data_IF_510253844697
#
_entry.id   IF_510253844697
#
_cell.length_a   1.000
_cell.length_b   1.000
_cell.length_c   1.000
_cell.angle_alpha   90.00
_cell.angle_beta   90.00
_cell.angle_gamma   90.00
#
_symmetry.space_group_name_H-M   'P 1'
#
loop_
_entity.id
_entity.type
_entity.pdbx_description
1 polymer ?
#
# COMPACT_ATOMS: atom_id res chain seq x y z
N UNK A 1 23.18 -11.80 -13.00
CA UNK A 1 22.58 -11.03 -12.33
C UNK A 1 23.70 -9.94 -11.93
N UNK A 2 23.81 -8.74 -12.34
CA UNK A 2 24.57 -8.16 -11.92
C UNK A 2 24.67 -7.72 -10.56
N UNK A 3 25.47 -7.65 -9.66
CA UNK A 3 25.67 -7.49 -8.65
C UNK A 3 25.36 -5.72 -8.52
N UNK A 4 24.55 -5.24 -8.21
CA UNK A 4 24.15 -4.13 -7.63
C UNK A 4 25.39 -3.14 -6.69
N UNK A 5 25.78 -2.24 -7.42
CA UNK A 5 27.07 -1.53 -6.84
C UNK A 5 26.50 -1.12 -5.53
N UNK A 6 26.64 -1.10 -4.10
CA UNK A 6 26.16 -0.83 -2.78
C UNK A 6 26.94 0.80 -2.65
N UNK A 7 25.90 1.78 -2.64
CA UNK A 7 26.35 3.49 -2.54
C UNK A 7 27.49 3.76 -1.88
N UNK A 8 27.96 4.66 -1.73
CA UNK A 8 29.05 5.24 -0.66
C UNK A 8 28.33 5.64 0.72
N UNK A 9 27.41 6.10 0.05
CA UNK A 9 26.27 6.86 1.00
C UNK A 9 26.06 6.04 2.43
N UNK A 10 25.56 4.49 1.52
CA UNK A 10 24.93 3.70 2.68
C UNK A 10 26.44 2.67 3.49
N UNK A 11 27.17 3.03 2.52
CA UNK A 11 28.50 2.44 3.05
C UNK A 11 28.93 3.83 4.68
N UNK A 12 29.20 4.78 4.56
CA UNK A 12 29.17 5.66 5.24
C UNK A 12 28.01 6.19 6.30
N UNK A 13 27.00 5.28 6.52
CA UNK A 13 25.74 5.00 7.22
C UNK A 13 26.26 3.91 7.88
N UNK A 14 26.32 2.67 7.21
CA UNK A 14 26.63 1.76 7.93
C UNK A 14 27.87 1.95 9.17
N UNK A 15 28.60 2.28 8.63
CA UNK A 15 30.28 2.93 9.14
C UNK A 15 29.82 3.54 10.83
N UNK A 16 28.78 4.60 10.22
CA UNK A 16 28.12 5.50 11.89
C UNK A 16 27.25 5.13 12.71
N UNK A 17 26.95 3.71 12.29
CA UNK A 17 25.92 2.76 13.10
C UNK A 17 26.49 1.52 13.49
N UNK A 18 28.39 1.45 13.31
CA UNK A 18 29.04 -0.46 13.07
C UNK A 18 28.60 -1.11 14.36
N UNK A 19 28.66 -0.07 15.82
CA UNK A 19 28.43 -0.38 16.86
C UNK A 19 26.91 -1.33 17.23
N UNK A 20 25.87 -0.52 16.39
CA UNK A 20 24.74 -1.33 16.90
C UNK A 20 24.67 -2.29 15.40
N UNK A 21 25.13 -2.35 14.73
CA UNK A 21 25.12 -3.40 13.63
C UNK A 21 26.54 -4.82 13.49
N UNK A 22 26.84 -4.51 14.79
CA UNK A 22 27.59 -5.94 15.54
C UNK A 22 28.77 -6.36 14.03
N UNK A 23 29.89 -5.20 13.77
CA UNK A 23 30.93 -5.87 12.92
C UNK A 23 32.07 -7.14 13.05
N UNK A 24 31.36 -8.31 12.88
CA UNK A 24 32.22 -9.07 11.80
C UNK A 24 32.44 -8.85 10.64
N UNK A 25 33.39 -9.73 10.08
CA UNK A 25 33.35 -9.53 9.07
C UNK A 25 32.62 -9.92 7.83
N UNK A 26 31.60 -10.97 8.48
CA UNK A 26 30.41 -11.73 7.72
C UNK A 26 29.38 -10.77 7.80
N UNK A 27 28.88 -9.45 8.89
CA UNK A 27 28.23 -8.36 8.89
C UNK A 27 28.11 -7.62 7.94
N UNK A 28 29.19 -7.00 7.26
CA UNK A 28 29.15 -6.27 6.24
C UNK A 28 28.59 -7.18 4.68
N UNK A 29 28.37 -8.21 4.45
CA UNK A 29 28.03 -9.10 3.29
C UNK A 29 26.90 -9.02 3.84
N UNK A 30 26.09 -9.21 4.56
CA UNK A 30 24.89 -9.23 4.92
C UNK A 30 24.14 -7.74 5.13
N UNK A 31 24.75 -6.51 5.34
CA UNK A 31 24.59 -5.03 4.70
C UNK A 31 24.36 -4.92 3.36
N UNK A 32 25.38 -5.26 3.05
CA UNK A 32 25.41 -5.28 1.45
C UNK A 32 23.53 -6.17 1.11
N UNK A 33 23.97 -7.51 1.42
CA UNK A 33 22.26 -7.86 0.91
C UNK A 33 21.31 -7.18 1.67
N UNK A 34 21.56 -6.17 2.77
CA UNK A 34 20.01 -5.65 3.04
C UNK A 34 20.12 -4.25 1.75
N UNK A 35 21.00 -3.46 1.08
CA UNK A 35 20.73 -2.22 0.48
C UNK A 35 20.11 -3.09 -0.45
N UNK A 36 20.01 -4.05 -1.03
CA UNK A 36 19.50 -4.69 -2.02
C UNK A 36 17.53 -4.91 -1.78
N UNK A 37 17.21 -5.34 -0.28
CA UNK A 37 16.21 -5.21 0.11
C UNK A 37 15.64 -3.69 -0.10
N UNK A 38 16.31 -3.12 0.67
CA UNK A 38 16.29 -1.39 0.90
C UNK A 38 15.56 -0.84 -0.90
N UNK A 39 16.64 -0.89 -1.71
CA UNK A 39 16.51 -0.72 -3.09
C UNK A 39 15.70 -0.86 -4.11
N UNK A 40 14.97 -2.13 -3.67
CA UNK A 40 14.23 -2.61 -4.14
C UNK A 40 12.50 -1.88 -3.74
N UNK A 41 12.67 -1.86 -2.17
CA UNK A 41 11.51 -1.31 -1.63
C UNK A 41 11.77 0.26 -1.67
N UNK A 42 12.30 1.20 -2.77
CA UNK A 42 12.27 2.50 -3.10
C UNK A 42 12.71 3.16 -2.02
N UNK A 43 13.89 2.54 -0.59
CA UNK A 43 13.84 3.75 0.42
C UNK A 43 14.69 4.45 0.33
N UNK A 44 15.05 5.80 0.46
CA UNK A 44 15.60 6.96 0.66
C UNK A 44 16.61 6.99 1.37
N UNK A 45 17.63 7.79 1.20
CA UNK A 45 19.18 7.53 2.29
C UNK A 45 18.68 8.18 3.36
N UNK A 46 17.90 9.33 3.50
CA UNK A 46 17.02 10.08 4.63
C UNK A 46 16.25 9.55 5.33
N UNK A 47 15.09 8.49 4.92
CA UNK A 47 14.51 6.92 5.75
C UNK A 47 15.21 6.23 6.24
N UNK A 48 16.25 5.93 5.67
CA UNK A 48 17.42 4.70 6.45
C UNK A 48 18.04 5.43 7.00
N UNK A 49 18.25 6.35 7.54
CA UNK A 49 19.16 7.13 8.47
C UNK A 49 18.17 7.82 9.63
N UNK A 50 17.47 7.78 9.45
CA UNK A 50 16.34 8.11 10.48
C UNK A 50 15.90 6.80 11.26
N UNK A 51 16.05 5.65 10.30
CA UNK A 51 15.16 4.66 10.78
C UNK A 51 15.94 3.73 11.61
N UNK A 52 17.68 3.94 11.03
CA UNK A 52 18.90 3.69 11.80
C UNK A 52 18.99 4.38 13.26
N UNK A 53 18.94 5.81 12.68
CA UNK A 53 19.04 6.55 14.71
C UNK A 53 17.69 6.13 15.40
N UNK A 54 16.93 5.83 14.75
CA UNK A 54 15.89 5.32 15.28
C UNK A 54 16.08 4.23 16.21
N UNK A 55 16.46 2.85 15.33
CA UNK A 55 16.66 1.96 15.99
C UNK A 55 17.92 1.96 17.67
N UNK A 56 18.79 3.09 17.09
CA UNK A 56 19.94 3.34 17.97
C UNK A 56 19.87 3.72 19.18
N UNK A 57 18.59 4.78 19.16
CA UNK A 57 17.99 5.38 20.71
C UNK A 57 16.94 4.38 21.30
N UNK A 58 16.34 3.17 20.41
CA UNK A 58 15.51 2.47 21.29
C UNK A 58 15.82 1.59 22.28
N UNK A 59 15.50 1.71 23.75
CA UNK A 59 15.95 1.02 24.53
C UNK A 59 15.85 -0.58 24.71
N UNK A 60 14.65 -0.69 23.85
CA UNK A 60 14.29 -2.28 23.49
C UNK A 60 14.37 -2.68 22.18
N UNK A 61 15.83 -2.31 21.65
CA UNK A 61 16.21 -2.67 20.35
C UNK A 61 16.23 -3.55 20.02
N UNK A 62 16.54 -4.27 18.59
CA UNK A 62 16.48 -5.83 18.90
C UNK A 62 18.16 -6.09 18.79
N UNK A 63 18.65 -7.32 19.12
CA UNK A 63 20.11 -7.66 19.23
C UNK A 63 20.30 -8.61 17.75
N UNK A 64 18.99 -9.27 16.98
CA UNK A 64 19.53 -9.82 16.20
C UNK A 64 19.34 -8.99 14.68
N UNK A 65 19.79 -9.44 13.91
CA UNK A 65 20.30 -8.73 12.66
C UNK A 65 18.68 -9.23 11.82
N UNK A 66 18.34 -10.15 11.69
CA UNK A 66 16.76 -10.17 10.86
C UNK A 66 15.84 -9.58 11.43
N UNK A 67 15.41 -9.27 13.08
CA UNK A 67 14.84 -8.24 13.72
C UNK A 67 15.24 -7.13 13.34
N UNK A 68 16.20 -6.68 13.79
CA UNK A 68 17.19 -4.88 13.23
C UNK A 68 16.17 -4.37 12.15
N UNK A 69 16.74 -5.73 10.48
CA UNK A 69 16.15 -5.68 9.38
C UNK A 69 14.75 -5.07 9.25
N UNK A 70 13.56 -5.89 10.17
CA UNK A 70 12.34 -6.07 10.45
C UNK A 70 11.73 -4.33 11.12
N UNK A 71 12.79 -4.28 12.19
CA UNK A 71 12.62 -2.89 12.97
C UNK A 71 12.55 -1.89 12.28
N UNK A 72 13.91 -1.95 11.06
CA UNK A 72 14.25 -1.10 9.87
C UNK A 72 13.26 -0.40 9.00
N UNK A 73 12.92 -1.60 8.24
CA UNK A 73 11.55 -1.61 7.30
C UNK A 73 10.52 -0.85 8.17
N UNK A 74 9.88 -1.59 9.38
CA UNK A 74 8.42 -0.92 10.43
C UNK A 74 9.12 0.32 10.22
N UNK A 75 9.76 0.80 10.88
CA UNK A 75 10.12 2.17 11.09
C UNK A 75 9.50 3.37 9.92
N UNK A 76 10.10 2.97 8.82
CA UNK A 76 10.10 3.58 7.49
C UNK A 76 8.43 3.16 7.09
N UNK A 77 8.48 2.15 7.14
CA UNK A 77 6.87 2.34 7.34
C UNK A 77 5.56 3.41 7.92
N UNK A 78 6.27 3.64 9.02
CA UNK A 78 5.57 4.46 10.63
C UNK A 78 5.96 5.46 9.82
N UNK A 79 6.82 6.26 9.44
CA UNK A 79 7.32 7.85 9.06
C UNK A 79 6.82 8.10 7.50
N UNK A 80 6.59 6.50 6.84
CA UNK A 80 6.05 7.33 5.99
C UNK A 80 3.93 7.62 5.37
N UNK A 81 3.76 6.85 6.53
CA UNK A 81 2.54 6.95 7.73
C UNK A 81 2.20 7.84 8.05
N UNK A 82 3.18 8.12 8.81
CA UNK A 82 3.18 9.47 9.61
C UNK A 82 3.26 10.90 8.55
N UNK A 83 3.82 10.81 7.41
CA UNK A 83 4.23 11.86 6.61
C UNK A 83 3.08 11.82 5.73
N UNK A 84 2.09 11.04 5.53
CA UNK A 84 1.22 11.01 4.86
C UNK A 84 0.09 11.26 5.55
N UNK A 85 0.26 11.15 7.13
CA UNK A 85 -1.04 11.88 8.15
C UNK A 85 -0.88 13.33 8.33
N UNK A 86 1.03 13.71 8.19
CA UNK A 86 1.62 15.12 8.19
C UNK A 86 1.18 16.15 7.20
N UNK A 87 1.13 15.82 5.94
CA UNK A 87 0.61 16.07 4.74
C UNK A 87 -0.71 17.23 4.97
N UNK A 88 -1.92 16.48 5.62
CA UNK A 88 -2.92 17.26 5.77
C UNK A 88 -2.63 17.74 7.50
N UNK A 89 -3.57 18.73 8.20
CA UNK A 89 -4.07 18.64 9.56
C UNK A 89 -4.82 17.32 9.94
N UNK A 90 -4.17 16.51 11.14
CA UNK A 90 -5.23 15.47 11.52
C UNK A 90 -6.23 16.75 12.05
N UNK A 91 -7.14 16.81 11.41
CA UNK A 91 -8.46 16.30 11.84
C UNK A 91 -9.49 15.38 12.84
N UNK A 92 -8.92 15.72 14.04
CA UNK A 92 -9.33 15.17 14.62
C UNK A 92 -10.96 15.54 14.79
N UNK A 93 -11.59 15.60 13.46
CA UNK A 93 -12.79 15.82 13.24
C UNK A 93 -13.78 14.35 12.79
N UNK A 94 -15.10 14.45 12.90
CA UNK A 94 -15.78 13.04 11.92
C UNK A 94 -15.27 12.73 11.17
N UNK A 95 -14.85 11.24 10.72
CA UNK A 95 -14.10 11.03 9.30
C UNK A 95 -15.76 10.87 8.73
N UNK A 96 -15.43 11.02 7.49
CA UNK A 96 -16.49 11.09 6.04
C UNK A 96 -16.92 9.98 6.12
N UNK A 97 -17.91 9.76 6.30
CA UNK A 97 -18.56 8.24 6.21
C UNK A 97 -18.51 7.22 5.21
N UNK A 98 -18.23 7.70 4.15
CA UNK A 98 -18.12 7.73 2.79
C UNK A 98 -16.60 7.25 2.27
N UNK A 99 -16.01 8.03 2.66
CA UNK A 99 -14.30 7.51 1.84
C UNK A 99 -13.48 7.34 3.12
N UNK A 100 -14.07 7.50 4.74
CA UNK A 100 -13.04 7.42 5.60
C UNK A 100 -12.02 8.42 6.00
N UNK A 101 -11.88 9.55 5.17
CA UNK A 101 -10.71 10.32 5.26
C UNK A 101 -9.58 9.98 4.44
N UNK A 102 -10.25 9.40 3.33
CA UNK A 102 -9.22 8.87 1.99
C UNK A 102 -9.84 10.16 0.73
N UNK A 103 -10.39 11.09 0.94
CA UNK A 103 -10.75 11.95 -0.01
C UNK A 103 -11.62 10.99 -1.54
N UNK A 104 -11.60 9.91 -1.53
CA UNK A 104 -11.29 9.14 -2.57
C UNK A 104 -12.59 8.01 -2.49
N UNK A 105 -13.28 7.45 -3.81
CA UNK A 105 -14.36 6.48 -3.24
C UNK A 105 -13.54 5.90 -4.32
N UNK A 106 -14.05 4.16 -4.42
CA UNK A 106 -13.87 3.29 -4.98
C UNK A 106 -15.28 2.63 -5.61
N UNK A 107 -15.56 3.08 -7.09
CA UNK A 107 -17.26 2.74 -7.88
C UNK A 107 -16.83 1.60 -8.99
N UNK A 108 -17.87 1.03 -9.21
CA UNK A 108 -17.77 0.25 -10.50
C UNK A 108 -17.29 1.49 -12.13
N UNK A 109 -16.64 0.61 -12.90
CA UNK A 109 -15.91 1.23 -13.52
C UNK A 109 -17.42 0.89 -14.54
N UNK A 110 -17.77 1.96 -14.99
CA UNK A 110 -19.28 2.55 -15.92
C UNK A 110 -19.21 2.05 -17.52
N UNK A 111 -18.01 1.21 -17.76
CA UNK A 111 -17.57 0.91 -19.43
C UNK A 111 -18.07 -0.59 -18.77
N UNK A 112 -18.27 -1.25 -17.21
CA UNK A 112 -18.69 -2.85 -17.21
C UNK A 112 -19.96 -2.79 -16.63
N UNK A 113 -20.99 -1.60 -16.58
CA UNK A 113 -21.86 -1.49 -16.15
C UNK A 113 -22.96 -1.87 -17.31
N UNK A 114 -24.08 -2.67 -17.65
CA UNK A 114 -24.77 -2.75 -18.76
C UNK A 114 -26.40 -3.00 -17.78
N UNK A 115 -27.38 -2.29 -18.24
CA UNK A 115 -28.74 -2.01 -18.13
C UNK A 115 -29.00 -2.13 -16.30
N UNK A 116 -28.11 -1.24 -16.04
CA UNK A 116 -27.91 -1.59 -14.36
C UNK A 116 -27.57 -2.57 -13.55
N UNK A 117 -26.67 -3.24 -14.35
CA UNK A 117 -25.83 -4.49 -14.07
C UNK A 117 -24.19 -4.10 -13.90
N UNK A 118 -23.58 -4.78 -12.73
CA UNK A 118 -22.33 -4.65 -13.08
C UNK A 118 -21.57 -5.80 -13.26
N UNK A 119 -21.13 -6.00 -14.66
CA UNK A 119 -20.58 -7.37 -15.38
C UNK A 119 -19.25 -7.04 -15.51
N UNK A 120 -19.11 -8.49 -15.67
CA UNK A 120 -17.31 -8.89 -15.90
C UNK A 120 -16.29 -8.04 -16.95
N UNK A 121 -15.67 -7.52 -16.67
CA UNK A 121 -14.56 -8.13 -15.93
C UNK A 121 -14.58 -7.48 -14.27
N UNK A 122 -15.81 -6.76 -14.05
CA UNK A 122 -16.02 -5.72 -12.80
C UNK A 122 -14.80 -5.17 -12.14
N UNK A 123 -14.77 -4.23 -13.29
CA UNK A 123 -13.42 -3.24 -12.62
C UNK A 123 -13.72 -1.87 -11.98
N UNK A 124 -13.23 -1.58 -11.41
CA UNK A 124 -12.87 -0.56 -10.06
C UNK A 124 -12.10 0.51 -10.34
N UNK A 125 -13.20 1.54 -10.35
CA UNK A 125 -12.19 2.88 -10.72
C UNK A 125 -12.53 3.82 -9.62
N UNK A 126 -11.17 5.12 -9.01
CA UNK A 126 -11.55 5.63 -8.42
C UNK A 126 -12.00 7.33 -8.63
N UNK A 127 -13.37 7.51 -8.03
CA UNK A 127 -13.52 8.98 -7.58
C UNK A 127 -13.51 9.65 -6.75
N UNK A 128 -13.44 11.27 -6.83
CA UNK A 128 -13.40 12.21 -5.62
C UNK A 128 -14.23 11.71 -4.87
N UNK A 129 -14.35 11.81 -3.30
CA UNK A 129 -15.93 11.76 -2.68
C UNK A 129 -15.95 13.40 -2.96
N UNK A 130 -17.56 12.87 -2.63
CA UNK A 130 -18.73 14.68 -2.32
C UNK A 130 -17.90 15.52 -1.32
N UNK A 131 -17.12 15.24 -0.06
CA UNK A 131 -16.95 15.69 1.33
C UNK A 131 -15.70 16.48 0.82
N UNK A 132 -15.46 18.03 1.50
CA UNK A 132 -14.78 18.90 1.06
C UNK A 132 -13.33 18.61 1.21
N UNK A 133 -12.72 17.50 1.72
CA UNK A 133 -11.50 16.77 0.92
C UNK A 133 -11.41 16.24 -0.37
N UNK A 134 -12.44 15.79 -0.66
CA UNK A 134 -12.40 15.28 -1.81
C UNK A 134 -12.74 16.53 -2.92
N UNK A 135 -13.48 17.42 -2.13
CA UNK A 135 -13.62 18.53 -3.49
C UNK A 135 -12.29 19.16 -3.55
N UNK A 136 -11.26 19.40 -2.51
CA UNK A 136 -9.94 19.55 -2.75
C UNK A 136 -8.87 18.29 -3.45
N UNK A 137 -9.55 16.73 -3.51
CA UNK A 137 -8.97 16.37 -3.96
C UNK A 137 -9.03 16.16 -5.76
N UNK A 138 -10.29 16.71 -5.91
CA UNK A 138 -11.03 16.78 -7.37
C UNK A 138 -10.22 18.20 -7.88
N UNK A 139 -10.03 18.78 -7.49
CA UNK A 139 -9.19 20.28 -7.92
C UNK A 139 -8.35 20.83 -7.89
N UNK A 140 -7.52 19.86 -6.83
CA UNK A 140 -5.95 19.61 -7.14
C UNK A 140 -5.68 18.75 -8.45
N UNK A 141 -6.64 17.59 -8.90
CA UNK A 141 -6.38 17.09 -10.66
C UNK A 141 -6.56 17.65 -11.03
N UNK A 142 -7.31 19.17 -11.24
CA UNK A 142 -7.95 20.17 -12.33
C UNK A 142 -7.02 21.19 -12.13
N UNK A 143 -6.09 21.36 -11.51
CA UNK A 143 -4.87 22.07 -11.61
C UNK A 143 -3.75 22.44 -12.64
N UNK A 144 -3.93 23.32 -12.94
CA UNK A 144 -2.78 23.82 -14.18
C UNK A 144 -1.18 24.10 -13.57
N UNK A 145 0.10 22.98 -13.45
CA UNK A 145 0.95 23.20 -13.49
C UNK A 145 2.09 24.33 -13.96
N UNK A 146 1.55 24.01 -15.27
CA UNK A 146 1.90 25.15 -16.40
C UNK A 146 0.53 25.87 -16.88
N UNK A 147 0.69 26.88 -18.30
CA UNK A 147 -0.48 27.41 -18.58
C UNK A 147 -0.62 26.23 -19.93
N UNK A 148 -1.63 25.71 -19.63
CA UNK A 148 -2.14 24.34 -20.71
C UNK A 148 -1.52 23.40 -19.97
N UNK A 149 -0.84 23.20 -19.43
CA UNK A 149 -0.63 21.71 -18.81
C UNK A 149 -1.25 21.31 -17.51
N UNK A 150 -2.43 20.48 -17.45
CA UNK A 150 -2.85 20.08 -16.52
C UNK A 150 -2.42 19.05 -15.56
N UNK A 151 -2.11 19.04 -14.03
CA UNK A 151 -1.35 18.46 -13.12
C UNK A 151 -1.36 16.68 -13.58
N UNK A 152 -2.75 16.30 -14.45
CA UNK A 152 -3.21 14.87 -14.40
C UNK A 152 -3.59 15.18 -15.62
N UNK A 153 -3.13 14.35 -16.79
CA UNK A 153 -3.99 14.28 -18.49
C UNK A 153 -5.23 13.63 -18.18
N UNK A 154 -5.76 12.91 -17.02
CA UNK A 154 -7.87 12.65 -16.89
C UNK A 154 -8.07 13.40 -15.74
N UNK A 155 -8.20 14.20 -15.88
CA UNK A 155 -9.07 14.94 -14.30
C UNK A 155 -9.59 13.72 -13.86
N UNK A 156 -9.81 13.65 -12.16
CA UNK A 156 -10.77 12.61 -11.16
C UNK A 156 -12.14 13.32 -11.41
N UNK A 157 -13.14 12.27 -12.02
CA UNK A 157 -13.85 12.33 -11.67
C UNK A 157 -15.12 12.93 -10.54
N UNK A 158 -15.69 13.68 -9.98
CA UNK A 158 -16.72 13.89 -8.39
C UNK A 158 -17.57 12.96 -8.49
N UNK A 159 -18.19 12.15 -6.89
CA UNK A 159 -18.73 10.85 -6.60
C UNK A 159 -20.04 11.41 -7.28
N UNK A 160 -20.67 13.11 -6.92
CA UNK A 160 -22.02 13.44 -7.58
C UNK A 160 -22.35 13.40 -8.60
N UNK A 161 -21.14 13.31 -9.51
CA UNK A 161 -21.18 13.29 -11.30
C UNK A 161 -21.10 11.94 -11.68
N UNK A 162 -20.61 10.99 -10.70
CA UNK A 162 -20.91 9.59 -10.97
C UNK A 162 -22.14 9.08 -10.87
N UNK A 163 -22.42 9.80 -9.75
CA UNK A 163 -23.93 8.89 -8.70
C UNK A 163 -24.97 9.34 -9.93
N UNK A 164 -24.70 10.91 -10.75
CA UNK A 164 -26.09 11.35 -11.46
C UNK A 164 -26.00 9.98 -13.13
N UNK A 165 -25.15 8.77 -13.10
CA UNK A 165 -24.64 8.81 -14.18
C UNK A 165 -25.18 6.86 -13.52
N UNK A 166 -25.02 6.94 -12.87
CA UNK A 166 -25.10 4.87 -12.24
C UNK A 166 -25.21 5.00 -10.80
N UNK A 167 -26.89 5.34 -10.74
CA UNK A 167 -27.15 5.78 -9.06
C UNK A 167 -27.21 4.48 -7.76
N UNK A 168 -27.35 3.20 -8.82
CA UNK A 168 -27.52 1.84 -8.27
C UNK A 168 -25.90 1.50 -7.69
N UNK A 169 -25.02 2.21 -7.98
CA UNK A 169 -23.65 1.79 -7.64
C UNK A 169 -23.46 0.89 -6.33
N UNK A 170 -23.95 1.80 -5.38
CA UNK A 170 -23.67 0.80 -4.11
C UNK A 170 -24.28 -0.41 -3.34
N UNK A 171 -25.69 -0.72 -4.24
CA UNK A 171 -25.83 -1.82 -4.41
C UNK A 171 -25.25 -3.14 -5.40
N UNK A 172 -24.90 -2.11 -6.25
CA UNK A 172 -23.56 -2.58 -7.43
C UNK A 172 -22.55 -4.04 -6.56
N UNK A 173 -21.98 -3.05 -5.54
CA UNK A 173 -20.76 -3.22 -5.30
C UNK A 173 -21.27 -4.40 -4.20
N UNK A 174 -22.32 -4.05 -3.30
CA UNK A 174 -22.91 -4.91 -2.45
C UNK A 174 -22.95 -6.15 -2.64
N UNK A 175 -23.56 -6.50 -3.80
CA UNK A 175 -24.17 -7.75 -4.26
C UNK A 175 -22.73 -8.33 -5.15
N UNK A 176 -22.02 -7.90 -5.58
CA UNK A 176 -20.58 -8.57 -5.97
C UNK A 176 -19.42 -8.72 -4.50
N UNK A 177 -19.81 -7.84 -3.55
CA UNK A 177 -19.10 -8.38 -2.45
C UNK A 177 -19.66 -10.15 -1.94
N UNK A 178 -21.10 -9.85 -1.63
CA UNK A 178 -21.49 -10.99 -1.57
C UNK A 178 -21.66 -12.22 -2.51
N UNK A 179 -21.44 -12.05 -3.86
CA UNK A 179 -20.95 -13.19 -5.10
C UNK A 179 -19.58 -12.94 -4.99
N UNK A 180 -18.64 -12.56 -4.27
CA UNK A 180 -17.60 -12.92 -4.12
C UNK A 180 -17.27 -13.52 -2.76
N UNK A 181 -17.94 -13.45 -1.78
CA UNK A 181 -17.56 -14.46 -0.84
C UNK A 181 -18.31 -15.89 -0.63
N UNK A 182 -19.58 -16.34 -1.72
CA UNK A 182 -20.26 -16.89 -2.65
C UNK A 182 -19.05 -18.04 -3.40
N UNK A 183 -18.65 -17.41 -3.94
CA UNK A 183 -17.40 -17.66 -4.85
C UNK A 183 -16.35 -18.43 -4.24
N UNK A 184 -15.81 -17.65 -3.15
CA UNK A 184 -14.48 -18.05 -2.36
C UNK A 184 -15.48 -19.29 -1.55
N UNK A 185 -16.54 -19.51 -0.81
CA UNK A 185 -16.80 -20.46 -0.16
C UNK A 185 -17.47 -21.91 -1.02
N UNK A 186 -17.54 -21.97 -2.46
CA UNK A 186 -16.97 -22.68 -3.45
C UNK A 186 -16.26 -23.38 -3.78
N UNK A 187 -15.35 -22.04 -4.25
CA UNK A 187 -13.66 -22.54 -4.70
C UNK A 187 -13.56 -23.60 -3.08
N UNK A 188 -13.31 -23.11 -2.22
CA UNK A 188 -12.75 -23.90 -0.67
C UNK A 188 -14.39 -25.35 -0.78
N UNK A 189 -14.97 -25.21 -1.39
CA UNK A 189 -15.51 -26.39 -0.87
C UNK A 189 -15.29 -27.23 -2.20
N UNK A 190 -14.82 -26.55 -2.99
CA UNK A 190 -14.45 -27.59 -4.04
C UNK A 190 -12.95 -28.05 -3.63
N UNK A 191 -11.85 -27.23 -3.81
CA UNK A 191 -10.83 -27.68 -3.20
C UNK A 191 -10.72 -29.06 -1.40
N UNK A 192 -11.85 -28.71 -0.98
CA UNK A 192 -11.82 -30.00 0.22
C UNK A 192 -12.34 -31.14 -0.36
N UNK A 193 -13.23 -31.08 -1.49
CA UNK A 193 -13.63 -32.44 -1.96
C UNK A 193 -12.93 -32.95 -2.83
N UNK A 194 -11.80 -32.45 -3.71
CA UNK A 194 -11.02 -33.42 -4.83
C UNK A 194 -9.59 -33.21 -3.57
N UNK A 195 -9.41 -32.62 -2.61
CA UNK A 195 -8.45 -32.77 -1.13
C UNK A 195 -9.03 -34.53 -1.01
N UNK A 196 -10.62 -34.45 -0.58
CA UNK A 196 -10.80 -36.18 -0.10
C UNK A 196 -10.66 -37.46 -0.79
N UNK A 197 -11.18 -37.02 -2.34
CA UNK A 197 -10.54 -37.68 -3.36
C UNK A 197 -9.38 -37.85 -3.78
N UNK A 198 -8.35 -37.46 -3.63
CA UNK A 198 -7.09 -37.68 -3.70
C UNK A 198 -6.49 -36.65 -5.02
N UNK A 199 -7.37 -35.86 -5.15
CA UNK A 199 -6.99 -35.46 -7.14
C UNK A 199 -6.08 -34.14 -6.99
N UNK A 200 -6.02 -33.31 -5.33
CA UNK A 200 -5.10 -32.62 -4.97
C UNK A 200 -4.22 -32.98 -3.55
N UNK A 201 -2.62 -32.82 -3.86
CA UNK A 201 -2.03 -33.03 -2.86
C UNK A 201 -2.22 -31.72 -1.79
N UNK A 202 -2.04 -32.31 -0.63
CA UNK A 202 -1.91 -31.30 0.62
C UNK A 202 -0.89 -30.55 0.74
N UNK A 203 -0.92 -28.96 -0.34
CA UNK A 203 0.03 -28.13 0.01
C UNK A 203 0.19 -27.53 1.80
N UNK A 204 1.35 -27.83 1.92
CA UNK A 204 1.25 -27.20 3.24
C UNK A 204 1.08 -26.08 3.82
N UNK A 205 0.02 -25.86 4.69
CA UNK A 205 -0.23 -24.65 5.15
C UNK A 205 0.80 -23.88 5.64
N UNK A 206 1.93 -23.07 5.81
CA UNK A 206 3.08 -22.37 6.03
C UNK A 206 1.89 -22.03 7.80
N UNK A 207 2.21 -22.40 8.61
CA UNK A 207 2.04 -22.58 9.76
C UNK A 207 2.43 -20.91 9.95
N UNK A 208 2.08 -19.45 10.43
CA UNK A 208 2.66 -18.39 10.99
C UNK A 208 3.04 -19.11 12.12
N UNK A 209 4.72 -19.05 12.55
CA UNK A 209 5.43 -18.59 13.58
C UNK A 209 5.81 -17.16 14.14
#
# INVERSE_FOLDING_TARGET
MDAMSVPEWYLSLVEKHRALLLGDAKAIQHLHAWFQIFSRAAYTEAELAQAFAAMEADPHRPGWRKEQLAYIQRQIHRQRDASRRGGGEARDGPKCPLCNGMAVVSVPFRGDVRDGNWVAPFRRVTVACSCPAGERTAQWFREEVEPGRPRYSKPIMRLVDYEFRNPLWQEQLKYREEDLLVERKVIGLTEEADFQLGKIGRMPRKESS
#
